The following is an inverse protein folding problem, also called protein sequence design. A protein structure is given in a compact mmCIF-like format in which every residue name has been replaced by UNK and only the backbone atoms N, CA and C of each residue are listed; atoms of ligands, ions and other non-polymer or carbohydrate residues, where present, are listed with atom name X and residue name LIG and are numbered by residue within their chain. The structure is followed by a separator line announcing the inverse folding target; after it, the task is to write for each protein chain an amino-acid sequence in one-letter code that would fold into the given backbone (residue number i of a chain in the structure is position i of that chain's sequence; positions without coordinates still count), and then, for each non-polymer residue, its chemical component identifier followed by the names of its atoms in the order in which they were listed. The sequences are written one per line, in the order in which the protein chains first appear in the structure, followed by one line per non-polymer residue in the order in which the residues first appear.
data_IF_852574241016
#
_entry.id   IF_852574241016
#
_cell.length_a   1.000
_cell.length_b   1.000
_cell.length_c   1.000
_cell.angle_alpha   90.00
_cell.angle_beta   90.00
_cell.angle_gamma   90.00
#
_symmetry.space_group_name_H-M   'P 1'
#
loop_
_entity.id
_entity.type
_entity.pdbx_description
1 polymer ?
#
# COMPACT_ATOMS: atom_id res chain seq x y z
N UNK A 1 -5.12 -0.97 3.61
CA UNK A 1 -4.72 -2.10 4.41
C UNK A 1 -3.28 -0.94 5.25
N UNK A 2 -2.56 -1.61 6.03
CA UNK A 2 -1.77 -1.28 6.99
C UNK A 2 -0.44 -0.02 6.21
N UNK A 3 0.26 -0.36 5.04
CA UNK A 3 0.96 0.03 4.15
C UNK A 3 -0.15 1.73 3.47
N UNK A 4 -1.36 1.34 2.45
CA UNK A 4 -2.00 2.78 2.89
C UNK A 4 -2.62 3.55 3.79
N UNK A 5 -2.91 3.11 4.96
CA UNK A 5 -2.68 3.62 6.15
C UNK A 5 -1.22 5.11 6.29
N UNK A 6 0.03 3.83 6.51
CA UNK A 6 1.29 4.93 6.57
C UNK A 6 1.13 5.84 5.13
N UNK A 7 0.55 5.62 4.07
CA UNK A 7 0.56 6.89 3.34
C UNK A 7 -0.23 7.81 3.44
N UNK A 8 -1.67 7.95 3.65
CA UNK A 8 -2.16 8.55 4.56
C UNK A 8 -1.81 9.49 5.49
N UNK A 9 -1.20 8.94 6.17
CA UNK A 9 -0.05 9.60 7.70
C UNK A 9 0.73 10.61 6.93
N UNK A 10 1.69 9.97 5.90
CA UNK A 10 2.86 10.62 5.11
C UNK A 10 1.82 11.82 4.74
N UNK A 11 0.72 11.74 4.11
CA UNK A 11 0.28 13.16 2.94
C UNK A 11 -0.61 14.01 4.36
N UNK A 12 -0.92 13.34 5.31
CA UNK A 12 -1.13 14.07 6.34
C UNK A 12 0.03 15.27 7.14
N UNK A 13 0.82 14.80 7.58
CA UNK A 13 2.48 15.09 7.55
C UNK A 13 2.88 16.28 6.94
N UNK A 14 2.54 16.24 5.82
CA UNK A 14 2.80 17.23 4.31
C UNK A 14 1.68 18.26 4.43
N UNK A 15 0.39 18.19 4.62
CA UNK A 15 -0.07 18.94 5.34
C UNK A 15 -1.66 18.65 4.20
N UNK A 16 -1.97 17.11 3.79
CA UNK A 16 -3.51 16.92 3.34
C UNK A 16 -4.53 16.84 4.19
N UNK A 17 -4.30 17.31 5.81
CA UNK A 17 -5.63 17.21 6.16
C UNK A 17 -5.99 19.10 6.97
N UNK A 18 -4.93 19.99 6.59
CA UNK A 18 -4.73 20.67 7.10
C UNK A 18 -6.23 21.56 6.86
N UNK A 19 -7.38 21.40 6.10
CA UNK A 19 -8.65 21.63 5.94
C UNK A 19 -9.85 21.11 6.42
N UNK A 20 -10.90 21.62 7.40
CA UNK A 20 -12.13 20.93 7.65
C UNK A 20 -12.88 20.13 6.37
N UNK A 21 -12.91 20.86 5.39
CA UNK A 21 -13.16 20.15 4.62
C UNK A 21 -12.66 18.73 3.76
N UNK A 22 -11.39 18.88 3.52
CA UNK A 22 -10.64 17.89 2.89
C UNK A 22 -10.88 16.59 4.37
N UNK A 23 -10.67 16.97 5.40
CA UNK A 23 -11.52 16.05 6.47
C UNK A 23 -12.77 14.89 6.32
N UNK A 24 -13.69 16.33 6.38
CA UNK A 24 -14.90 15.52 6.64
C UNK A 24 -15.11 14.97 4.33
N UNK A 25 -14.67 15.35 3.71
CA UNK A 25 -14.44 14.76 2.20
C UNK A 25 -14.13 13.37 2.27
N UNK A 26 -13.05 13.07 3.23
CA UNK A 26 -11.99 11.97 3.14
C UNK A 26 -12.63 10.98 4.03
N UNK A 27 -13.59 11.68 4.95
CA UNK A 27 -14.34 9.97 5.87
C UNK A 27 -15.31 9.92 5.25
N UNK A 28 -16.47 11.70 4.78
CA UNK A 28 -17.29 10.52 3.90
C UNK A 28 -17.46 10.04 2.78
N UNK A 29 -16.43 9.46 1.83
CA UNK A 29 -16.30 9.50 0.53
C UNK A 29 -15.31 7.46 1.09
N UNK A 30 -14.41 7.74 1.91
CA UNK A 30 -14.20 6.30 3.11
C UNK A 30 -15.80 5.54 3.15
N UNK A 31 -16.34 6.23 3.99
CA UNK A 31 -17.48 5.28 4.53
C UNK A 31 -18.38 4.93 3.20
N UNK A 32 -18.29 5.44 2.58
CA UNK A 32 -19.13 5.45 1.44
C UNK A 32 -18.75 4.09 0.31
N UNK A 33 -17.25 4.22 0.25
CA UNK A 33 -16.27 3.46 -0.93
C UNK A 33 -16.04 2.17 0.11
N UNK A 34 -16.28 2.10 1.66
CA UNK A 34 -16.06 0.96 2.28
C UNK A 34 -17.46 0.03 1.97
N UNK A 35 -18.51 0.71 1.94
CA UNK A 35 -19.97 -0.10 2.12
C UNK A 35 -19.97 -0.73 0.54
N UNK A 36 -19.59 0.53 -0.81
CA UNK A 36 -20.07 -0.19 -2.27
C UNK A 36 -18.94 -1.24 -2.30
N UNK A 37 -17.85 -1.54 -1.71
CA UNK A 37 -16.86 -2.81 -1.90
C UNK A 37 -17.33 -3.99 -1.04
N UNK A 38 -18.07 -3.68 0.28
CA UNK A 38 -18.68 -5.01 0.97
C UNK A 38 -20.07 -5.45 0.08
N UNK A 39 -21.22 -4.64 -0.52
CA UNK A 39 -21.91 -5.10 -1.60
C UNK A 39 -21.26 -5.79 -2.89
N UNK A 40 -20.14 -5.10 -3.45
CA UNK A 40 -19.57 -5.68 -4.41
C UNK A 40 -18.73 -7.01 -4.32
N UNK A 41 -17.71 -6.87 -3.57
CA UNK A 41 -17.36 -8.39 -2.84
C UNK A 41 -18.40 -9.20 -2.40
N UNK A 42 -19.22 -9.03 -2.05
CA UNK A 42 -20.73 -9.94 -1.41
C UNK A 42 -21.23 -10.76 -3.08
N UNK A 43 -21.57 -9.92 -3.84
CA UNK A 43 -22.37 -10.12 -5.41
C UNK A 43 -21.57 -11.08 -5.70
N UNK A 44 -19.83 -10.50 -6.44
CA UNK A 44 -18.72 -10.63 -7.10
C UNK A 44 -17.37 -10.38 -6.54
N UNK A 45 -16.59 -11.37 -6.00
CA UNK A 45 -15.76 -11.10 -5.44
C UNK A 45 -14.65 -10.54 -6.69
N UNK A 46 -15.00 -11.64 -7.40
CA UNK A 46 -13.89 -11.44 -8.25
C UNK A 46 -14.05 -9.69 -9.03
N UNK A 47 -15.31 -8.94 -9.34
CA UNK A 47 -15.20 -7.36 -9.20
C UNK A 47 -14.77 -7.07 -8.86
N UNK A 48 -14.91 -7.19 -7.54
CA UNK A 48 -14.00 -6.30 -6.15
C UNK A 48 -12.71 -6.16 -6.64
N UNK A 49 -12.01 -7.53 -6.55
CA UNK A 49 -10.65 -7.34 -6.92
C UNK A 49 -10.09 -6.59 -7.99
N UNK A 50 -11.05 -6.54 -9.47
CA UNK A 50 -10.72 -6.21 -10.43
C UNK A 50 -10.83 -4.89 -10.23
N UNK A 51 -11.74 -3.88 -9.58
CA UNK A 51 -12.02 -2.85 -9.22
C UNK A 51 -10.77 -2.34 -8.24
N UNK A 52 -10.33 -3.13 -7.83
CA UNK A 52 -9.55 -2.59 -6.66
C UNK A 52 -7.73 -2.32 -7.32
N UNK A 53 -7.99 -3.45 -8.32
CA UNK A 53 -6.39 -3.67 -9.24
C UNK A 53 -6.91 -1.74 -10.07
N UNK A 54 -7.51 -1.80 -10.77
CA UNK A 54 -7.98 -0.74 -11.23
C UNK A 54 -7.44 0.80 -10.24
N UNK A 55 -8.04 0.83 -9.12
CA UNK A 55 -7.53 1.88 -8.12
C UNK A 55 -6.35 2.18 -8.20
N UNK A 56 -5.19 0.64 -7.85
CA UNK A 56 -4.28 0.77 -7.24
C UNK A 56 -2.99 1.21 -8.46
N UNK A 57 -3.75 0.74 -9.64
CA UNK A 57 -2.99 0.82 -11.68
C UNK A 57 -3.19 2.39 -11.53
N UNK A 58 -4.14 3.38 -11.15
CA UNK A 58 -4.41 4.86 -11.52
C UNK A 58 -3.66 5.87 -10.07
N UNK A 59 -3.44 5.38 -9.06
CA UNK A 59 -2.41 5.14 -7.93
C UNK A 59 -1.05 5.21 -8.52
N UNK A 60 -0.63 4.25 -8.96
CA UNK A 60 0.62 3.93 -9.45
C UNK A 60 1.16 4.98 -10.13
N UNK A 61 0.21 5.35 -11.55
CA UNK A 61 0.54 5.79 -12.22
C UNK A 61 0.40 7.32 -12.05
N UNK A 62 -0.55 8.02 -11.30
CA UNK A 62 -0.45 9.69 -10.35
C UNK A 62 0.52 9.91 -9.91
N UNK A 63 1.34 8.80 -8.81
CA UNK A 63 2.57 9.13 -8.46
C UNK A 63 4.07 9.03 -9.11
N UNK A 64 3.71 8.39 -10.28
CA UNK A 64 5.05 8.14 -11.44
C UNK A 64 5.01 9.36 -12.05
N UNK A 65 3.30 9.88 -12.49
CA UNK A 65 3.48 11.45 -13.06
C UNK A 65 4.31 12.06 -12.21
N UNK A 66 3.61 11.97 -11.05
CA UNK A 66 3.97 13.12 -9.68
C UNK A 66 5.59 13.30 -9.85
N UNK A 67 6.51 12.14 -9.76
CA UNK A 67 7.83 11.88 -9.84
C UNK A 67 8.57 12.33 -10.41
N UNK A 68 7.69 12.23 -11.86
CA UNK A 68 8.54 12.78 -13.25
C UNK A 68 8.20 14.15 -12.93
N UNK A 69 7.05 15.02 -13.05
CA UNK A 69 7.30 16.39 -13.23
C UNK A 69 7.72 17.11 -11.77
N UNK A 70 7.71 16.85 -10.68
CA UNK A 70 8.18 17.55 -9.24
C UNK A 70 9.93 17.11 -8.60
N UNK A 71 10.45 15.47 -9.57
CA UNK A 71 11.08 15.06 -9.06
C UNK A 71 12.94 15.94 -8.47
N UNK A 72 13.43 16.76 -9.28
CA UNK A 72 14.14 17.68 -9.27
C UNK A 72 13.93 18.19 -7.85
N UNK A 73 12.63 19.57 -7.09
CA UNK A 73 11.64 19.78 -6.07
C UNK A 73 11.99 18.81 -5.33
N UNK A 74 11.61 17.67 -5.65
CA UNK A 74 11.22 16.86 -4.13
C UNK A 74 12.56 16.28 -3.55
N UNK A 75 13.43 15.98 -4.44
CA UNK A 75 15.11 15.89 -4.10
C UNK A 75 15.65 16.88 -3.16
N UNK A 76 15.02 18.01 -3.17
CA UNK A 76 15.84 19.49 -2.43
C UNK A 76 14.75 19.00 -1.23
N UNK A 77 13.79 18.54 -0.91
CA UNK A 77 12.92 18.46 0.07
C UNK A 77 13.18 17.38 1.18
N UNK A 78 13.39 17.60 2.54
CA UNK A 78 13.57 16.77 3.22
C UNK A 78 12.37 15.76 3.48
N UNK A 79 12.59 14.39 3.83
CA UNK A 79 12.06 13.52 4.04
C UNK A 79 11.04 13.27 5.34
N UNK A 80 9.22 13.30 5.52
CA UNK A 80 9.36 13.68 6.65
C UNK A 80 9.29 12.25 7.92
N UNK A 81 9.43 12.91 9.01
CA UNK A 81 9.64 11.81 10.25
C UNK A 81 8.95 10.29 9.83
N UNK A 82 7.68 10.81 9.64
CA UNK A 82 6.73 9.81 9.71
C UNK A 82 6.60 8.34 8.48
N UNK A 83 7.86 8.88 7.50
CA UNK A 83 8.26 8.37 6.45
C UNK A 83 9.45 7.94 6.74
N UNK A 84 10.63 8.56 7.09
CA UNK A 84 11.69 7.89 7.74
C UNK A 84 11.11 6.60 8.40
N UNK A 85 10.24 6.77 9.50
CA UNK A 85 9.71 5.88 10.61
C UNK A 85 9.45 4.44 10.01
N UNK A 86 8.66 4.88 9.23
CA UNK A 86 7.55 3.84 8.25
C UNK A 86 8.85 3.18 7.31
N UNK A 87 9.57 3.05 6.33
CA UNK A 87 10.62 2.65 5.76
C UNK A 87 11.42 2.31 6.16
N UNK A 88 12.15 3.16 7.28
CA UNK A 88 13.77 2.58 7.79
C UNK A 88 13.91 2.31 9.10
N UNK A 89 12.53 2.31 10.43
CA UNK A 89 12.76 1.62 11.31
C UNK A 89 12.06 0.77 11.44
N UNK A 90 10.89 0.63 10.52
CA UNK A 90 9.54 0.07 11.17
C UNK A 90 9.69 -1.51 10.28
N UNK A 91 8.90 -2.21 11.33
CA UNK A 91 8.71 -3.93 11.15
C UNK A 91 7.66 -3.68 9.64
N UNK A 92 8.40 -3.87 8.93
CA UNK A 92 7.21 -3.92 7.60
C UNK A 92 7.06 -5.13 7.25
N UNK A 93 6.80 -6.22 8.45
CA UNK A 93 5.99 -7.45 8.95
C UNK A 93 4.78 -7.57 7.60
N UNK A 94 3.95 -6.49 8.19
CA UNK A 94 2.38 -6.52 7.75
C UNK A 94 2.30 -6.19 6.46
N UNK A 95 3.62 -5.68 5.57
CA UNK A 95 3.36 -5.24 4.15
C UNK A 95 4.12 -6.63 3.65
N UNK A 96 5.30 -6.97 4.28
CA UNK A 96 5.79 -8.66 3.46
C UNK A 96 4.51 -9.59 3.43
N UNK A 97 3.92 -9.53 4.65
CA UNK A 97 3.55 -11.17 5.16
C UNK A 97 2.24 -11.04 4.00
N UNK A 98 1.24 -9.65 3.45
CA UNK A 98 0.33 -9.84 2.70
C UNK A 98 0.96 -9.91 1.45
N UNK A 99 2.25 -9.82 0.83
CA UNK A 99 2.27 -9.90 -0.72
C UNK A 99 2.14 -11.15 -1.18
N UNK A 100 1.83 -11.31 -2.61
CA UNK A 100 1.49 -12.93 -2.92
C UNK A 100 2.54 -12.77 -3.76
N UNK A 101 3.53 -11.62 -4.41
CA UNK A 101 4.56 -12.14 -5.17
C UNK A 101 6.09 -13.10 -4.01
N UNK A 102 5.94 -13.80 -4.34
CA UNK A 102 6.99 -14.94 -3.86
C UNK A 102 8.33 -13.65 -3.68
N UNK A 103 8.72 -13.94 -2.48
CA UNK A 103 10.13 -13.27 -1.97
C UNK A 103 11.29 -13.17 -2.29
N UNK A 104 11.44 -12.20 -3.49
CA UNK A 104 12.67 -11.81 -4.26
C UNK A 104 13.56 -11.01 -3.49
N UNK A 105 13.23 -10.50 -2.71
CA UNK A 105 13.70 -9.78 -1.40
C UNK A 105 13.01 -9.10 -0.48
N UNK A 106 13.34 -8.94 0.00
CA UNK A 106 12.28 -7.90 1.80
C UNK A 106 12.86 -6.32 1.41
N UNK A 107 11.67 -5.32 0.86
CA UNK A 107 12.17 -4.85 -0.31
C UNK A 107 12.09 -3.56 1.49
N UNK A 108 13.01 -2.79 1.49
CA UNK A 108 13.68 -1.81 2.28
C UNK A 108 14.38 -0.83 1.63
N UNK A 109 13.19 0.44 1.15
CA UNK A 109 13.78 1.76 0.24
C UNK A 109 14.77 2.55 1.51
N UNK A 110 15.63 2.85 0.79
CA UNK A 110 16.80 3.98 1.76
C UNK A 110 16.14 5.21 1.33
N UNK A 111 15.30 6.12 2.84
CA UNK A 111 15.00 6.97 2.20
C UNK A 111 16.02 8.42 2.52
N UNK A 112 16.50 9.19 2.08
CA UNK A 112 16.96 10.06 2.04
C UNK A 112 16.07 11.74 1.80
N UNK A 113 15.67 11.66 1.15
CA UNK A 113 14.40 12.97 0.52
C UNK A 113 13.03 12.44 0.49
N UNK A 114 12.61 13.74 0.38
CA UNK A 114 10.89 13.58 -0.17
C UNK A 114 10.61 13.01 -1.39
N UNK A 115 11.48 12.80 -2.52
CA UNK A 115 11.85 12.12 -3.66
C UNK A 115 11.65 10.67 -3.63
N UNK A 116 12.50 10.21 -2.40
CA UNK A 116 12.73 8.71 -2.13
C UNK A 116 11.25 8.22 -1.55
N UNK A 117 10.41 9.37 -0.80
CA UNK A 117 9.26 9.04 -0.21
C UNK A 117 7.99 8.51 -1.25
N UNK A 118 8.19 9.52 -2.45
CA UNK A 118 7.15 9.61 -2.86
C UNK A 118 7.57 8.15 -4.03
N UNK A 119 8.91 8.33 -4.59
CA UNK A 119 9.18 6.53 -4.81
C UNK A 119 8.86 5.47 -4.72
N UNK A 120 8.88 5.34 -3.27
CA UNK A 120 8.67 4.27 -2.72
C UNK A 120 7.55 3.95 -2.73
N UNK A 121 6.22 5.23 -2.52
CA UNK A 121 4.65 4.91 -2.29
C UNK A 121 4.62 4.04 -3.45
N UNK A 122 5.12 4.77 -4.62
CA UNK A 122 4.52 4.48 -6.40
C UNK A 122 5.13 2.90 -6.07
N UNK A 123 5.97 2.52 -6.30
CA UNK A 123 6.44 1.32 -5.83
C UNK A 123 5.70 0.36 -5.20
N UNK A 124 5.39 0.59 -3.89
CA UNK A 124 4.35 -0.01 -2.96
C UNK A 124 2.77 -0.19 -3.81
N UNK A 125 2.65 1.01 -4.42
CA UNK A 125 1.13 0.59 -5.55
C UNK A 125 1.21 -0.34 -6.00
N UNK A 126 2.54 -0.51 -7.08
CA UNK A 126 2.95 -1.70 -7.70
C UNK A 126 2.64 -2.76 -7.52
N UNK A 127 3.10 -2.90 -6.10
CA UNK A 127 2.53 -4.61 -5.24
C UNK A 127 1.46 -4.32 -5.29
N UNK A 128 0.29 -3.75 -5.12
CA UNK A 128 -0.72 -3.72 -4.99
C UNK A 128 -1.20 -4.06 -5.88
N UNK A 129 -1.36 -3.39 -7.10
CA UNK A 129 -1.40 -4.61 -8.26
C UNK A 129 -1.27 -5.55 -8.54
N UNK A 130 -0.18 -6.10 -8.44
CA UNK A 130 0.19 -7.64 -8.67
C UNK A 130 -0.72 -8.14 -7.58
N UNK A 131 -0.87 -7.83 -6.20
CA UNK A 131 -1.36 -8.56 -5.49
C UNK A 131 -3.03 -8.45 -5.76
N UNK A 132 -3.85 -7.91 -6.60
CA UNK A 132 -4.93 -7.45 -6.74
C UNK A 132 -4.98 -8.72 -8.11
N UNK A 133 -4.17 -8.85 -8.82
CA UNK A 133 -4.32 -9.32 -9.97
C UNK A 133 -4.27 -10.86 -9.63
N UNK A 134 -3.09 -11.24 -8.88
CA UNK A 134 -3.35 -12.69 -7.96
C UNK A 134 -4.26 -12.95 -7.33
N UNK A 135 -5.29 -12.68 -6.60
CA UNK A 135 -6.18 -12.36 -6.40
C UNK A 135 -7.74 -12.75 -7.20
N UNK A 136 -6.94 -12.59 -8.62
CA UNK A 136 -8.31 -12.94 -9.43
C UNK A 136 -7.91 -14.35 -9.83
N UNK A 137 -6.89 -15.07 -9.69
CA UNK A 137 -6.58 -16.25 -10.05
C UNK A 137 -7.33 -17.39 -10.02
N UNK A 138 -8.05 -17.91 -11.00
CA UNK A 138 -8.79 -19.33 -10.26
C UNK A 138 -8.41 -20.69 -9.71
N UNK A 139 -8.30 -20.65 -8.15
CA UNK A 139 -7.53 -21.86 -7.56
C UNK A 139 -6.44 -21.30 -6.47
N UNK A 140 -6.65 -20.30 -5.87
CA UNK A 140 -5.82 -19.38 -4.73
C UNK A 140 -7.00 -19.69 -3.86
N UNK A 141 -7.24 -20.79 -3.43
CA UNK A 141 -7.37 -20.95 -2.08
C UNK A 141 -6.17 -20.64 -1.40
N UNK A 142 -6.35 -19.48 -1.08
CA UNK A 142 -5.60 -19.07 0.10
C UNK A 142 -5.67 -20.06 1.75
N UNK A 143 -5.04 -20.96 1.07
CA UNK A 143 -4.77 -22.46 2.17
C UNK A 143 -3.70 -21.53 3.35
N UNK A 144 -4.38 -21.16 3.86
CA UNK A 144 -3.73 -20.86 5.30
C UNK A 144 -3.49 -22.05 5.92
N UNK A 145 -2.34 -22.61 5.49
CA UNK A 145 -1.77 -23.53 6.25
C UNK A 145 -0.61 -23.18 6.65
N UNK A 146 -1.02 -22.42 7.70
CA UNK A 146 -0.12 -22.00 9.11
C UNK A 146 0.92 -23.09 9.43
N UNK A 147 2.04 -22.61 9.10
CA UNK A 147 3.10 -23.41 9.19
C UNK A 147 3.52 -24.05 10.57
N UNK A 148 2.47 -25.50 9.99
CA UNK A 148 2.83 -26.00 11.62
C UNK A 148 3.98 -27.34 11.09
N UNK A 149 5.37 -26.67 11.77
CA UNK A 149 6.66 -27.52 11.81
C UNK A 149 6.56 -27.76 13.45
N UNK A 150 6.55 -28.81 14.01
CA UNK A 150 5.78 -29.78 15.04
C UNK A 150 7.39 -29.77 14.92
N UNK A 151 7.69 -28.99 16.50
CA UNK A 151 9.27 -29.62 17.16
C UNK A 151 10.34 -30.68 16.58
N UNK A 152 11.67 -30.44 16.36
CA UNK A 152 12.62 -31.61 16.21
C UNK A 152 12.88 -31.84 18.02
N UNK A 153 12.49 -32.73 18.46
CA UNK A 153 12.88 -33.18 19.70
C UNK A 153 14.25 -33.75 19.74
N UNK A 154 15.45 -32.94 20.61
CA UNK A 154 16.89 -33.26 20.71
C UNK A 154 16.82 -34.65 21.18
N UNK A 155 17.30 -35.68 20.64
CA UNK A 155 17.68 -36.82 21.44
C UNK A 155 19.40 -37.01 21.00
#
# INVERSE_FOLDING_TARGET
SWNEMHHLLIMESLGGDKYLIDRFLAHFCATLYFWILVVVYAVAPMAAYQFMEEVESHAYHTYDKFVRQHGEELKTQPAPEVALKYYGEGDIYMFDAFQTAQAVELRRPTINNLYDVFVAIRDDELEHVKTMTACQEPGTDLDFKANQNPKKELV
#
